data_IF_026865626110
#
_entry.id   IF_026865626110
#
_cell.length_a   1.000
_cell.length_b   1.000
_cell.length_c   1.000
_cell.angle_alpha   90.00
_cell.angle_beta   90.00
_cell.angle_gamma   90.00
#
_symmetry.space_group_name_H-M   'P 1'
#
loop_
_entity.id
_entity.type
_entity.pdbx_description
1 polymer ?
#
# COMPACT_ATOMS: atom_id res chain seq x y z
N UNK A 1 -8.42 -6.24 -56.97
CA UNK A 1 -7.62 -5.74 -55.75
C UNK A 1 -7.27 -4.33 -55.56
N UNK A 2 -7.70 -3.87 -54.29
CA UNK A 2 -7.71 -2.42 -54.35
C UNK A 2 -6.52 -2.54 -53.01
N UNK A 3 -5.64 -1.96 -53.44
CA UNK A 3 -4.44 -1.50 -52.56
C UNK A 3 -5.06 -0.12 -52.52
N UNK A 4 -5.29 -0.63 -50.67
CA UNK A 4 -5.24 0.24 -49.87
C UNK A 4 -3.73 1.20 -49.38
N UNK A 5 -3.67 2.49 -50.29
CA UNK A 5 -2.64 3.09 -49.78
C UNK A 5 -2.78 3.51 -48.08
N UNK A 6 -2.08 2.70 -47.35
CA UNK A 6 -2.00 3.08 -46.21
C UNK A 6 -1.50 4.80 -45.80
N UNK A 7 -2.10 5.35 -45.52
CA UNK A 7 -1.64 7.03 -45.45
C UNK A 7 -0.25 6.84 -44.55
N UNK A 8 0.64 7.82 -45.23
CA UNK A 8 1.92 7.86 -44.52
C UNK A 8 1.62 8.20 -43.23
N UNK A 9 2.29 7.72 -42.09
CA UNK A 9 2.58 7.57 -40.41
C UNK A 9 2.74 8.80 -40.01
N UNK A 10 2.38 9.92 -39.57
CA UNK A 10 2.79 11.17 -39.16
C UNK A 10 4.06 10.83 -38.41
N UNK A 11 4.73 12.02 -38.05
CA UNK A 11 6.49 12.61 -38.00
C UNK A 11 5.83 11.75 -36.17
N UNK A 12 4.79 13.18 -35.77
CA UNK A 12 4.70 12.06 -34.08
C UNK A 12 4.08 10.16 -34.06
N UNK A 13 2.96 10.11 -35.26
CA UNK A 13 2.70 8.62 -34.99
C UNK A 13 4.13 7.96 -35.06
N UNK A 14 5.04 8.65 -35.75
CA UNK A 14 5.86 7.18 -35.51
C UNK A 14 7.26 7.73 -34.19
N UNK A 15 7.45 8.39 -33.79
CA UNK A 15 7.72 9.07 -32.34
C UNK A 15 7.17 7.71 -31.09
N UNK A 16 5.59 8.15 -31.44
CA UNK A 16 4.80 7.58 -30.15
C UNK A 16 4.48 5.88 -30.69
N UNK A 17 4.99 5.42 -31.61
CA UNK A 17 5.40 4.12 -31.60
C UNK A 17 6.57 3.24 -30.96
N UNK A 18 8.32 4.52 -31.48
CA UNK A 18 8.84 4.00 -30.88
C UNK A 18 8.61 4.18 -29.29
N UNK A 19 8.60 5.62 -28.74
CA UNK A 19 8.14 5.89 -27.14
C UNK A 19 7.47 4.17 -26.31
N UNK A 20 6.16 3.80 -27.08
CA UNK A 20 5.56 2.46 -26.52
C UNK A 20 6.26 1.26 -26.84
N UNK A 21 7.26 1.43 -28.06
CA UNK A 21 7.93 -0.04 -28.23
C UNK A 21 9.30 0.35 -26.86
N UNK A 22 9.87 1.25 -26.43
CA UNK A 22 10.61 1.67 -25.46
C UNK A 22 10.18 1.38 -24.31
N UNK A 23 9.15 1.98 -23.74
CA UNK A 23 8.16 0.99 -22.56
C UNK A 23 7.81 0.27 -22.63
N UNK A 24 7.39 -0.76 -23.71
CA UNK A 24 7.01 -2.25 -23.41
C UNK A 24 8.15 -3.17 -23.37
N UNK A 25 9.53 -3.06 -24.15
CA UNK A 25 10.51 -3.25 -23.45
C UNK A 25 11.50 -3.30 -22.46
N UNK A 26 10.85 -2.07 -21.50
CA UNK A 26 11.31 -1.65 -20.56
C UNK A 26 10.18 -1.67 -19.26
N UNK A 27 9.06 -2.09 -19.82
CA UNK A 27 8.11 -1.83 -18.23
C UNK A 27 8.16 -2.08 -16.90
N UNK A 28 9.10 -3.34 -16.57
CA UNK A 28 9.64 -4.12 -15.80
C UNK A 28 10.58 -3.04 -15.09
N UNK A 29 11.47 -2.24 -15.44
CA UNK A 29 12.02 -1.27 -14.83
C UNK A 29 11.25 0.18 -14.41
N UNK A 30 10.12 0.09 -15.08
CA UNK A 30 9.10 1.63 -14.80
C UNK A 30 8.62 1.22 -13.41
N UNK A 31 8.03 -0.01 -13.52
CA UNK A 31 7.03 -1.19 -12.66
C UNK A 31 7.48 -0.98 -10.91
N UNK A 32 9.16 -2.09 -11.28
CA UNK A 32 9.98 -2.37 -10.54
C UNK A 32 10.64 -0.79 -9.69
N UNK A 33 10.88 0.34 -10.70
CA UNK A 33 11.58 1.82 -9.72
C UNK A 33 9.53 2.47 -9.33
N UNK A 34 8.75 2.31 -9.50
CA UNK A 34 7.54 2.64 -9.31
C UNK A 34 7.45 2.09 -7.60
N UNK A 35 6.97 0.73 -7.58
CA UNK A 35 7.06 -0.06 -6.77
C UNK A 35 8.48 0.40 -5.29
N UNK A 36 9.68 0.17 -5.91
CA UNK A 36 11.05 0.19 -5.05
C UNK A 36 10.84 1.62 -4.02
N UNK A 37 10.46 2.74 -5.24
CA UNK A 37 10.51 4.19 -4.52
C UNK A 37 9.35 3.94 -3.46
N UNK A 38 7.73 3.38 -3.94
CA UNK A 38 6.89 3.55 -3.03
C UNK A 38 6.90 2.76 -1.55
N UNK A 39 7.85 1.54 -1.87
CA UNK A 39 8.04 0.73 -0.94
C UNK A 39 8.81 1.48 0.04
N UNK A 40 9.99 2.24 -0.49
CA UNK A 40 11.16 2.84 -0.12
C UNK A 40 10.52 4.41 0.43
N UNK A 41 9.64 4.72 0.01
CA UNK A 41 8.97 5.96 0.90
C UNK A 41 8.12 6.04 1.97
N UNK A 42 7.56 4.68 2.01
CA UNK A 42 7.25 4.21 3.51
C UNK A 42 7.93 3.85 4.41
N UNK A 43 9.24 3.72 4.23
CA UNK A 43 10.22 3.72 5.54
C UNK A 43 10.91 4.89 5.71
N UNK A 44 11.00 6.00 4.44
CA UNK A 44 11.88 6.88 4.49
C UNK A 44 10.57 7.90 5.63
N UNK A 45 9.54 8.04 5.58
CA UNK A 45 9.01 8.94 6.56
C UNK A 45 9.19 8.81 8.12
N UNK A 46 9.32 7.73 8.50
CA UNK A 46 9.83 7.29 9.91
C UNK A 46 11.13 7.46 10.35
N UNK A 47 12.23 7.64 8.89
CA UNK A 47 13.57 7.46 8.86
C UNK A 47 13.80 9.24 9.17
N UNK A 48 12.67 9.78 8.18
CA UNK A 48 13.02 10.97 8.57
C UNK A 48 12.89 11.55 9.60
N UNK A 49 11.96 11.91 10.31
CA UNK A 49 11.36 11.84 11.52
C UNK A 49 12.10 11.72 12.94
N UNK A 50 13.26 10.04 13.00
CA UNK A 50 13.86 9.91 13.75
C UNK A 50 15.30 10.78 13.45
N UNK A 51 15.64 10.85 12.38
CA UNK A 51 16.93 12.17 11.94
C UNK A 51 16.48 13.90 12.12
N UNK A 52 14.96 14.01 12.98
CA UNK A 52 14.88 15.57 13.44
C UNK A 52 14.39 16.18 11.78
N UNK A 53 13.78 15.56 11.13
CA UNK A 53 13.17 16.16 9.61
C UNK A 53 11.55 16.09 9.38
N UNK A 54 11.15 16.76 10.41
CA UNK A 54 9.67 16.71 10.27
C UNK A 54 8.82 17.07 8.81
N UNK A 55 9.21 18.14 8.73
CA UNK A 55 8.90 18.58 7.31
C UNK A 55 8.69 17.91 5.85
N UNK A 56 10.15 17.12 5.69
CA UNK A 56 10.22 16.36 4.62
C UNK A 56 9.15 15.01 4.73
N UNK A 57 9.69 14.56 6.28
CA UNK A 57 8.29 13.46 6.66
C UNK A 57 6.90 13.53 6.60
N UNK A 58 6.32 14.90 6.69
CA UNK A 58 5.13 15.50 6.91
C UNK A 58 4.75 15.28 5.21
N UNK A 59 5.67 15.76 4.07
CA UNK A 59 5.32 15.71 2.81
C UNK A 59 5.06 14.49 2.38
N UNK A 60 5.94 13.00 2.98
CA UNK A 60 5.62 11.33 2.96
C UNK A 60 4.07 11.19 3.20
N UNK A 61 4.17 11.86 4.84
CA UNK A 61 2.88 11.36 5.22
C UNK A 61 2.00 11.57 3.74
N UNK A 62 1.56 13.06 3.69
CA UNK A 62 0.56 13.69 2.96
C UNK A 62 0.40 12.75 1.46
N UNK A 63 1.39 12.53 0.62
CA UNK A 63 1.35 11.79 -0.70
C UNK A 63 0.83 10.35 -0.46
N UNK A 64 1.06 9.75 0.78
CA UNK A 64 0.50 8.46 1.05
C UNK A 64 -0.91 8.29 1.67
N UNK A 65 -1.28 9.45 2.26
CA UNK A 65 -2.08 9.86 3.07
C UNK A 65 -3.68 8.95 2.10
N UNK A 66 -3.67 9.29 0.62
CA UNK A 66 -5.33 8.47 -0.18
C UNK A 66 -4.93 7.39 -0.19
N UNK A 67 -3.78 6.57 0.00
CA UNK A 67 -3.30 5.32 -0.42
C UNK A 67 -3.52 4.73 1.11
N UNK A 68 -3.94 4.84 2.48
CA UNK A 68 -3.98 3.82 3.29
C UNK A 68 -4.35 5.46 4.24
N UNK A 69 -5.06 4.57 4.98
CA UNK A 69 -5.53 5.21 6.35
C UNK A 69 -4.79 5.41 7.17
N UNK A 70 -3.29 4.83 7.84
CA UNK A 70 -2.36 5.78 8.27
C UNK A 70 -2.86 5.69 9.55
N UNK A 71 -3.33 5.01 10.10
CA UNK A 71 -4.02 4.76 11.40
C UNK A 71 -2.42 3.98 12.49
N UNK A 72 -2.36 4.59 13.64
CA UNK A 72 -1.22 4.20 14.14
C UNK A 72 -0.96 3.09 14.50
N UNK A 73 -2.12 2.71 15.17
CA UNK A 73 -2.18 1.20 15.93
C UNK A 73 -2.29 0.13 15.05
N UNK A 74 -2.37 0.59 13.37
CA UNK A 74 -2.05 -0.53 12.27
C UNK A 74 -0.95 -0.06 11.41
N UNK A 75 0.22 0.96 11.51
CA UNK A 75 1.44 0.64 11.18
C UNK A 75 2.75 0.19 11.99
N UNK A 76 3.76 -0.45 11.34
CA UNK A 76 5.05 -0.20 11.92
C UNK A 76 5.68 0.94 12.47
N UNK A 77 6.58 0.83 13.58
CA UNK A 77 7.30 2.13 13.78
C UNK A 77 8.82 1.83 13.88
N UNK A 78 9.40 2.61 13.86
CA UNK A 78 10.85 2.92 13.93
C UNK A 78 11.42 3.52 15.13
N UNK A 79 12.41 2.69 15.72
CA UNK A 79 12.91 3.68 16.40
C UNK A 79 12.06 4.20 17.96
N UNK A 80 11.41 3.02 18.44
CA UNK A 80 10.49 2.73 19.16
C UNK A 80 10.73 1.55 20.26
N UNK A 81 10.18 1.62 21.41
CA UNK A 81 10.19 0.06 22.49
C UNK A 81 9.53 -0.91 21.24
N UNK A 82 8.58 -0.94 20.71
CA UNK A 82 7.93 -1.85 19.91
C UNK A 82 8.27 -1.87 18.43
N UNK A 83 8.14 -2.41 17.68
CA UNK A 83 7.48 -2.81 16.50
C UNK A 83 6.15 -2.38 15.62
N UNK A 84 5.02 -2.44 16.72
CA UNK A 84 3.99 -2.46 16.33
C UNK A 84 3.07 -2.03 17.65
N UNK A 85 2.14 -0.98 17.80
CA UNK A 85 1.35 -0.78 18.97
C UNK A 85 -0.47 -1.27 18.89
N UNK A 86 -0.26 -2.35 18.55
CA UNK A 86 -1.76 -2.73 18.45
C UNK A 86 -2.63 -2.08 19.23
N UNK A 87 -3.96 -2.35 18.84
CA UNK A 87 -5.13 -1.66 19.54
C UNK A 87 -5.50 -3.19 21.29
N UNK A 88 -5.95 -2.46 22.14
CA UNK A 88 -6.03 -3.13 23.45
C UNK A 88 -6.99 -4.45 22.88
N UNK A 89 -7.94 -4.34 21.98
CA UNK A 89 -9.20 -5.38 21.88
C UNK A 89 -8.29 -6.87 20.37
N UNK A 90 -7.02 -6.53 20.14
CA UNK A 90 -6.02 -7.30 19.52
C UNK A 90 -5.77 -8.93 20.27
N UNK A 91 -5.59 -8.20 21.30
CA UNK A 91 -4.69 -9.08 22.32
C UNK A 91 -3.80 -10.10 21.56
N UNK A 92 -2.89 -8.80 21.16
CA UNK A 92 -1.36 -9.37 20.56
C UNK A 92 -0.49 -10.05 21.70
N UNK A 93 -0.47 -9.80 22.95
CA UNK A 93 0.81 -9.91 24.42
C UNK A 93 1.34 -8.57 23.95
N UNK A 94 1.29 -7.72 23.01
CA UNK A 94 2.15 -6.48 23.49
C UNK A 94 1.19 -5.12 23.89
N UNK A 95 2.18 -4.28 24.40
CA UNK A 95 1.26 -3.31 25.31
C UNK A 95 0.80 -2.66 24.54
N UNK A 96 -0.66 -2.22 24.63
CA UNK A 96 -1.58 -1.47 23.60
C UNK A 96 -1.52 -0.30 23.44
N UNK A 97 -1.37 0.16 21.89
CA UNK A 97 -1.84 1.66 21.36
C UNK A 97 -2.38 2.31 22.79
N UNK A 98 -3.36 2.14 23.54
CA UNK A 98 -4.17 2.86 24.46
C UNK A 98 -3.04 3.20 25.57
N UNK A 99 -2.50 2.48 26.25
CA UNK A 99 -1.87 2.82 26.93
C UNK A 99 -0.50 3.83 26.99
N UNK A 100 -0.02 3.91 25.70
CA UNK A 100 1.11 4.67 25.21
C UNK A 100 0.62 6.53 25.36
N UNK A 101 -0.94 6.34 24.46
CA UNK A 101 -0.69 7.74 24.19
C UNK A 101 -2.31 8.30 25.15
N UNK A 102 -2.78 7.20 26.41
CA UNK A 102 -3.01 7.88 27.12
C UNK A 102 -2.95 9.20 27.92
N UNK A 103 -1.59 8.83 28.31
CA UNK A 103 -0.91 10.08 29.07
C UNK A 103 0.12 11.30 27.88
N UNK A 104 0.28 10.91 26.69
CA UNK A 104 0.61 12.04 25.80
C UNK A 104 -0.15 12.96 26.09
N UNK A 105 0.61 14.53 25.95
CA UNK A 105 -0.10 15.81 25.94
C UNK A 105 -0.25 15.87 24.51
N UNK A 106 0.51 15.26 23.31
CA UNK A 106 0.10 15.50 21.81
C UNK A 106 -0.67 15.32 21.51
N UNK A 107 -0.64 13.31 22.13
CA UNK A 107 -2.14 13.01 21.79
C UNK A 107 -3.32 13.48 21.90
N UNK A 108 -3.19 13.66 22.89
CA UNK A 108 -4.39 14.59 23.85
C UNK A 108 -5.19 15.18 23.41
N UNK A 109 -4.42 16.38 22.98
CA UNK A 109 -4.79 18.30 22.18
C UNK A 109 -4.86 17.57 20.64
N UNK A 110 -4.47 16.32 20.37
CA UNK A 110 -4.96 16.05 18.79
C UNK A 110 -5.93 15.50 18.75
N UNK A 111 -6.72 14.79 19.97
CA UNK A 111 -7.66 14.09 20.17
C UNK A 111 -8.83 15.11 20.30
N UNK A 112 -8.87 16.01 21.74
CA UNK A 112 -9.52 17.20 21.88
C UNK A 112 -9.61 17.69 20.02
N UNK A 113 -8.81 18.04 19.49
CA UNK A 113 -9.48 19.09 18.45
C UNK A 113 -10.22 18.15 17.25
N UNK A 114 -9.79 16.62 17.28
CA UNK A 114 -10.87 15.73 16.31
C UNK A 114 -12.24 15.08 16.66
N UNK A 115 -11.96 15.73 18.10
CA UNK A 115 -13.03 15.17 18.90
C UNK A 115 -14.23 16.30 18.70
N UNK A 116 -13.94 17.80 18.79
CA UNK A 116 -14.42 19.03 18.76
C UNK A 116 -14.79 19.43 17.51
N UNK A 117 -14.32 18.68 15.90
CA UNK A 117 -14.24 18.52 14.85
C UNK A 117 -15.33 17.56 14.50
N UNK A 118 -15.55 16.47 14.94
CA UNK A 118 -16.58 15.15 14.76
C UNK A 118 -17.89 15.30 15.80
N UNK A 119 -17.94 16.33 16.77
CA UNK A 119 -19.16 16.49 17.16
C UNK A 119 -19.45 17.84 17.71
N UNK A 120 -18.55 18.79 17.01
CA UNK A 120 -18.79 20.15 16.96
C UNK A 120 -19.30 20.28 18.37
N UNK A 121 -18.42 20.30 19.40
CA UNK A 121 -18.47 20.55 20.87
C UNK A 121 -17.10 19.92 21.51
N UNK A 122 -16.32 20.79 22.43
CA UNK A 122 -15.79 20.56 23.10
C UNK A 122 -15.67 19.40 23.66
N UNK A 123 -14.43 18.80 24.42
CA UNK A 123 -14.49 17.05 25.33
C UNK A 123 -14.79 17.82 26.82
N UNK A 124 -14.52 18.82 27.25
CA UNK A 124 -14.40 19.71 28.45
C UNK A 124 -14.04 18.61 30.08
N UNK A 125 -13.31 17.72 29.48
CA UNK A 125 -12.69 16.86 30.43
C UNK A 125 -11.64 15.96 29.55
N UNK A 126 -10.55 15.47 30.75
CA UNK A 126 -9.09 14.78 30.53
C UNK A 126 -9.55 13.83 29.56
N UNK A 127 -8.75 13.13 28.50
CA UNK A 127 -9.28 11.89 27.98
C UNK A 127 -8.79 10.74 28.56
N UNK A 128 -9.81 9.60 28.72
CA UNK A 128 -9.61 8.98 29.20
C UNK A 128 -9.56 7.66 28.58
N UNK A 129 -9.14 6.21 28.92
CA UNK A 129 -9.07 5.03 28.70
C UNK A 129 -10.49 4.76 27.55
N UNK A 130 -11.58 5.31 28.11
CA UNK A 130 -13.15 4.71 27.56
C UNK A 130 -13.01 5.37 26.19
N UNK A 131 -12.74 6.51 25.77
CA UNK A 131 -12.47 6.89 24.75
C UNK A 131 -11.47 6.15 23.76
N UNK A 132 -10.34 6.01 24.35
CA UNK A 132 -9.55 5.12 23.47
C UNK A 132 -10.11 3.92 23.02
N UNK A 133 -11.16 3.23 23.78
CA UNK A 133 -11.19 1.66 23.71
C UNK A 133 -12.50 1.91 22.63
N UNK A 134 -13.16 2.59 22.23
CA UNK A 134 -14.31 2.86 20.94
C UNK A 134 -13.47 3.31 19.78
N UNK A 135 -14.13 2.82 18.12
CA UNK A 135 -13.48 2.90 17.39
C UNK A 135 -14.43 3.98 16.62
N UNK A 136 -14.50 5.52 17.42
CA UNK A 136 -14.49 6.59 17.23
C UNK A 136 -14.12 7.00 16.18
N UNK A 137 -15.33 8.05 15.42
CA UNK A 137 -14.50 9.36 14.35
C UNK A 137 -13.22 9.87 14.82
N UNK A 138 -13.50 10.71 16.29
CA UNK A 138 -12.17 10.85 16.83
C UNK A 138 -11.05 10.17 16.70
N UNK A 139 -10.99 9.09 16.92
CA UNK A 139 -9.95 7.93 17.55
C UNK A 139 -9.12 8.02 16.48
N UNK A 140 -10.00 7.71 15.25
CA UNK A 140 -9.62 7.62 13.74
C UNK A 140 -9.15 8.42 12.99
N UNK A 141 -9.36 9.71 13.27
CA UNK A 141 -8.79 10.55 13.06
C UNK A 141 -7.28 11.09 13.80
N UNK A 142 -7.43 11.07 15.13
CA UNK A 142 -6.45 11.40 15.96
C UNK A 142 -5.04 10.66 15.66
N UNK A 143 -5.36 9.12 15.73
CA UNK A 143 -4.71 7.93 15.74
C UNK A 143 -4.28 8.18 13.73
N UNK A 144 -4.68 8.63 12.72
CA UNK A 144 -4.19 8.82 11.11
C UNK A 144 -3.29 9.90 11.52
N UNK A 145 -3.87 11.17 12.34
CA UNK A 145 -2.70 12.26 12.61
C UNK A 145 -1.18 11.85 13.46
N UNK A 146 -1.41 11.21 14.28
CA UNK A 146 -0.16 11.34 15.53
C UNK A 146 1.15 10.23 14.21
N UNK A 147 1.80 11.06 14.33
CA UNK A 147 3.08 10.01 13.88
C UNK A 147 4.36 9.51 14.43
N UNK A 148 3.54 9.48 15.79
CA UNK A 148 4.68 8.75 16.49
C UNK A 148 5.20 9.83 17.80
N UNK A 149 5.99 9.25 19.02
CA UNK A 149 6.67 9.99 19.72
C UNK A 149 8.28 9.47 20.16
N UNK A 150 9.04 9.93 21.13
CA UNK A 150 10.26 9.33 21.37
C UNK A 150 10.32 8.02 21.93
N UNK A 151 8.91 7.82 22.73
CA UNK A 151 8.81 6.26 23.41
C UNK A 151 8.75 5.50 22.26
N UNK A 152 6.90 5.71 21.21
CA UNK A 152 6.60 4.68 20.43
C UNK A 152 7.69 4.63 18.83
N UNK A 153 8.58 5.97 18.86
CA UNK A 153 9.65 5.91 17.58
C UNK A 153 8.59 6.18 16.78
N UNK A 154 8.19 6.39 15.69
CA UNK A 154 7.56 6.88 14.49
C UNK A 154 7.17 6.25 13.41
N UNK A 155 6.22 6.17 13.03
CA UNK A 155 5.40 5.32 12.34
C UNK A 155 5.52 5.09 10.75
N UNK A 156 4.93 3.93 9.76
CA UNK A 156 5.59 4.08 8.60
C UNK A 156 4.18 5.18 7.96
N UNK A 157 4.73 5.26 6.53
CA UNK A 157 3.84 5.88 6.04
C UNK A 157 2.42 5.62 5.49
N UNK A 158 2.22 4.09 5.74
CA UNK A 158 1.02 3.41 5.78
C UNK A 158 1.27 2.22 6.67
N UNK A 159 -0.31 1.77 6.55
CA UNK A 159 -0.29 0.96 7.27
C UNK A 159 0.56 -0.73 7.33
N UNK A 160 0.72 -1.41 8.27
CA UNK A 160 1.10 -2.63 7.77
C UNK A 160 1.12 -4.13 6.67
N UNK A 161 -0.52 -3.87 6.63
CA UNK A 161 -0.88 -4.48 5.55
C UNK A 161 -0.67 -3.79 4.09
N UNK A 162 -1.14 -2.39 3.95
CA UNK A 162 -0.44 -2.19 2.62
C UNK A 162 1.02 -2.28 2.32
N UNK A 163 1.79 -1.84 3.24
CA UNK A 163 3.34 -2.06 3.38
C UNK A 163 3.47 -3.65 3.07
N UNK A 164 2.84 -4.38 3.01
CA UNK A 164 3.00 -5.75 3.00
C UNK A 164 2.45 -6.13 1.68
N UNK A 165 1.44 -5.86 1.05
CA UNK A 165 0.90 -5.88 -0.39
C UNK A 165 2.07 -4.75 -1.14
N UNK A 166 2.60 -4.07 -1.10
CA UNK A 166 3.46 -3.54 -2.19
C UNK A 166 4.64 -4.32 -2.07
N UNK A 167 5.24 -4.42 -0.85
CA UNK A 167 6.28 -5.36 -0.83
C UNK A 167 6.35 -7.08 -1.41
N UNK A 168 5.13 -7.37 -0.99
CA UNK A 168 4.97 -8.64 -1.72
C UNK A 168 5.24 -8.82 -3.55
N UNK A 169 4.43 -7.70 -3.55
CA UNK A 169 4.50 -7.11 -5.45
C UNK A 169 5.26 -7.26 -5.74
N UNK A 170 6.52 -6.25 -4.93
CA UNK A 170 7.70 -5.64 -5.22
C UNK A 170 8.71 -7.22 -5.50
N UNK A 171 8.36 -8.08 -4.37
CA UNK A 171 9.59 -8.99 -3.82
C UNK A 171 8.81 -10.06 -5.33
N UNK A 172 8.02 -10.43 -5.73
CA UNK A 172 7.48 -11.03 -7.01
C UNK A 172 7.57 -10.66 -7.58
N UNK A 173 7.85 -9.63 -8.05
CA UNK A 173 8.75 -8.91 -9.77
C UNK A 173 10.21 -9.00 -9.66
N UNK A 174 10.87 -8.79 -8.50
CA UNK A 174 12.20 -9.43 -8.33
C UNK A 174 12.57 -10.69 -8.33
N UNK A 175 11.44 -11.54 -8.29
CA UNK A 175 11.90 -12.98 -8.40
C UNK A 175 11.33 -12.74 -9.93
N UNK A 176 10.25 -12.96 -10.70
CA UNK A 176 10.17 -13.10 -11.90
C UNK A 176 11.27 -12.60 -13.04
N UNK A 177 12.06 -11.40 -12.70
CA UNK A 177 12.86 -10.71 -13.25
C UNK A 177 14.46 -11.58 -13.23
N UNK A 178 14.47 -12.94 -12.40
CA UNK A 178 15.17 -13.82 -12.73
C UNK A 178 15.42 -14.55 -13.75
N UNK A 179 16.56 -14.98 -14.55
CA UNK A 179 16.25 -14.96 -15.65
C UNK A 179 15.92 -16.65 -15.90
N UNK A 180 16.60 -17.73 -14.48
CA UNK A 180 15.89 -18.80 -14.75
C UNK A 180 14.59 -19.04 -14.46
N UNK A 181 14.06 -18.01 -13.93
CA UNK A 181 12.65 -17.82 -13.23
C UNK A 181 11.57 -17.77 -14.49
N UNK A 182 11.90 -16.53 -14.75
CA UNK A 182 10.95 -15.55 -15.95
C UNK A 182 10.29 -16.56 -17.04
N UNK A 183 11.48 -17.39 -17.91
CA UNK A 183 10.59 -18.10 -19.13
C UNK A 183 9.65 -19.13 -18.86
N UNK A 184 9.80 -19.60 -17.47
CA UNK A 184 8.98 -20.66 -16.65
C UNK A 184 7.89 -20.03 -16.46
N UNK A 185 7.63 -19.29 -15.65
CA UNK A 185 6.52 -18.70 -14.62
C UNK A 185 5.11 -18.88 -16.27
N UNK A 186 4.08 -19.30 -15.67
CA UNK A 186 3.26 -18.16 -16.53
C UNK A 186 2.12 -18.22 -15.07
N UNK A 187 1.07 -17.26 -15.68
CA UNK A 187 0.29 -16.44 -14.37
C UNK A 187 -0.45 -17.57 -14.16
N UNK A 188 -0.39 -17.07 -12.54
CA UNK A 188 -1.14 -17.51 -11.99
C UNK A 188 -3.04 -17.90 -12.19
N UNK A 189 -3.09 -18.61 -11.86
CA UNK A 189 -4.44 -19.46 -12.01
C UNK A 189 -5.62 -18.74 -11.66
N UNK A 190 -6.37 -18.28 -11.95
CA UNK A 190 -7.09 -16.96 -11.25
C UNK A 190 -7.67 -17.08 -10.14
N UNK A 191 -8.58 -18.49 -9.84
CA UNK A 191 -9.30 -19.20 -8.94
C UNK A 191 -8.32 -19.17 -7.81
N UNK A 192 -7.13 -19.70 -7.96
CA UNK A 192 -6.24 -19.71 -6.60
C UNK A 192 -5.87 -18.36 -6.45
N UNK A 193 -5.56 -17.57 -6.99
CA UNK A 193 -5.57 -15.93 -6.67
C UNK A 193 -6.52 -15.33 -5.58
N UNK A 194 -7.85 -15.96 -6.20
CA UNK A 194 -9.20 -15.45 -5.28
C UNK A 194 -9.11 -16.02 -4.23
N UNK A 195 -8.66 -17.99 -4.31
CA UNK A 195 -9.00 -18.41 -2.82
C UNK A 195 -7.89 -17.79 -1.75
N UNK A 196 -6.33 -17.95 -2.43
CA UNK A 196 -5.26 -18.07 -1.46
C UNK A 196 -4.74 -16.84 -1.08
N UNK A 197 -4.58 -15.56 -2.81
CA UNK A 197 -4.96 -14.35 -2.38
C UNK A 197 -6.11 -13.32 -1.38
N UNK A 198 -7.23 -13.44 -2.41
CA UNK A 198 -8.17 -12.86 -1.98
C UNK A 198 -8.72 -13.29 -0.65
N UNK A 199 -8.70 -14.70 -0.54
CA UNK A 199 -9.23 -15.35 0.59
C UNK A 199 -9.38 -15.06 2.10
N UNK A 200 -8.20 -14.81 2.00
CA UNK A 200 -7.53 -14.70 3.72
C UNK A 200 -7.75 -12.94 3.89
N UNK A 201 -7.20 -12.18 2.87
CA UNK A 201 -7.46 -10.70 3.33
C UNK A 201 -9.17 -10.34 3.35
N UNK A 202 -9.95 -10.82 2.77
CA UNK A 202 -11.20 -10.48 2.81
C UNK A 202 -12.21 -11.06 3.54
N UNK A 203 -11.84 -12.44 4.02
CA UNK A 203 -12.38 -12.60 5.16
C UNK A 203 -11.94 -12.15 6.51
N UNK A 204 -10.43 -11.70 6.59
CA UNK A 204 -9.89 -10.85 7.91
C UNK A 204 -10.90 -9.19 7.54
N UNK A 205 -10.93 -8.95 6.59
CA UNK A 205 -11.51 -7.51 6.46
C UNK A 205 -12.90 -7.55 6.48
N UNK A 206 -13.72 -8.30 5.83
CA UNK A 206 -15.11 -8.47 6.43
C UNK A 206 -15.47 -8.97 7.78
N UNK A 207 -14.53 -9.75 8.33
CA UNK A 207 -15.05 -9.88 9.70
C UNK A 207 -14.65 -9.14 10.54
N UNK A 208 -13.80 -8.17 9.93
CA UNK A 208 -13.47 -6.82 11.26
C UNK A 208 -14.44 -5.64 10.90
N UNK A 209 -14.89 -5.71 9.37
CA UNK A 209 -16.25 -5.27 9.00
C UNK A 209 -17.82 -5.22 10.32
N UNK A 210 -18.01 -6.16 9.87
CA UNK A 210 -19.16 -6.86 11.14
C UNK A 210 -18.74 -6.87 12.12
N UNK A 211 -17.93 -6.77 12.83
CA UNK A 211 -17.75 -6.38 14.28
C UNK A 211 -18.02 -4.99 14.28
N UNK A 212 -18.33 -4.18 14.06
CA UNK A 212 -18.28 -2.57 14.28
C UNK A 212 -19.60 -2.04 14.05
N UNK A 213 -19.76 -1.25 14.14
CA UNK A 213 -21.30 -0.37 13.97
C UNK A 213 -21.22 -0.21 12.64
N UNK A 214 -22.37 -0.51 11.73
CA UNK A 214 -23.51 -0.56 12.24
C UNK A 214 -24.12 -2.12 12.82
N UNK A 215 -23.10 -2.97 12.26
CA UNK A 215 -23.61 -4.45 12.49
C UNK A 215 -23.70 -4.91 13.44
N UNK A 216 -22.60 -4.69 13.83
CA UNK A 216 -21.77 -5.56 15.20
C UNK A 216 -22.34 -7.24 15.69
N UNK A 217 -22.22 -7.48 14.46
CA UNK A 217 -22.86 -9.15 14.80
C UNK A 217 -21.63 -10.16 15.73
N UNK A 218 -20.68 -9.57 15.88
CA UNK A 218 -20.04 -9.94 17.17
C UNK A 218 -19.06 -9.30 17.89
N UNK A 219 -18.21 -9.58 18.86
CA UNK A 219 -17.52 -8.93 19.39
C UNK A 219 -16.57 -7.81 19.05
N UNK A 220 -16.19 -6.70 19.27
CA UNK A 220 -15.05 -5.37 17.97
C UNK A 220 -13.80 -6.79 17.69
N UNK A 221 -13.32 -6.69 16.86
CA UNK A 221 -12.36 -7.54 16.43
C UNK A 221 -11.27 -6.38 15.85
N UNK A 222 -10.13 -6.61 16.80
CA UNK A 222 -8.30 -6.32 15.67
C UNK A 222 -8.08 -7.46 15.57
N UNK A 223 -7.56 -7.57 13.89
CA UNK A 223 -6.61 -8.14 13.70
C UNK A 223 -5.11 -8.12 13.90
N UNK A 224 -4.48 -9.14 14.32
CA UNK A 224 -2.96 -9.40 14.95
C UNK A 224 -2.32 -8.80 13.70
N UNK A 225 -1.15 -7.94 14.08
CA UNK A 225 0.32 -7.47 13.43
C UNK A 225 0.54 -8.35 12.47
N UNK A 226 1.01 -9.58 12.93
CA UNK A 226 1.25 -10.70 12.04
C UNK A 226 0.52 -11.33 11.15
N UNK A 227 -0.75 -11.10 11.14
CA UNK A 227 -1.76 -11.72 10.46
C UNK A 227 -1.80 -10.63 9.29
N UNK A 228 -1.78 -8.97 9.52
CA UNK A 228 -2.17 -7.99 8.77
C UNK A 228 -0.90 -8.35 7.46
N UNK A 229 0.77 -8.86 7.88
CA UNK A 229 1.43 -8.94 7.42
C UNK A 229 1.53 -10.01 6.76
N UNK A 230 1.28 -11.12 6.58
CA UNK A 230 1.15 -12.14 6.03
C UNK A 230 0.11 -12.42 5.00
N UNK A 231 -1.19 -11.96 5.20
CA UNK A 231 -2.53 -11.79 4.36
C UNK A 231 -2.45 -10.64 3.50
N UNK A 232 -2.03 -9.92 3.93
CA UNK A 232 -1.20 -8.62 2.90
C UNK A 232 -0.13 -8.99 1.66
N UNK A 233 0.85 -9.74 2.41
CA UNK A 233 2.27 -9.86 1.69
C UNK A 233 1.38 -11.55 0.49
N UNK A 234 0.50 -12.08 1.24
CA UNK A 234 0.32 -12.72 0.52
C UNK A 234 -0.42 -12.61 -0.78
N UNK A 235 -1.54 -11.58 -0.40
CA UNK A 235 -2.57 -10.98 -1.72
C UNK A 235 -1.42 -10.50 -2.05
N UNK A 236 -0.38 -9.57 -2.10
CA UNK A 236 0.42 -8.73 -3.06
C UNK A 236 1.43 -9.53 -4.09
N UNK A 237 2.02 -10.53 -3.06
CA UNK A 237 2.81 -11.67 -4.31
C UNK A 237 2.02 -12.16 -4.80
N UNK A 238 0.82 -13.08 -4.80
CA UNK A 238 -0.34 -13.69 -6.10
C UNK A 238 -0.25 -12.76 -6.46
N UNK A 239 -1.03 -11.47 -6.31
CA UNK A 239 -1.24 -10.61 -7.02
C UNK A 239 -0.23 -10.27 -8.28
N UNK A 240 1.10 -9.82 -7.94
CA UNK A 240 2.15 -9.75 -8.46
C UNK A 240 2.06 -11.18 -9.40
N UNK A 241 1.78 -12.55 -9.36
CA UNK A 241 2.45 -13.59 -9.89
C UNK A 241 1.14 -13.60 -11.27
N UNK A 242 0.14 -12.78 -10.52
CA UNK A 242 -1.16 -12.92 -11.94
C UNK A 242 -1.04 -12.65 -12.42
N UNK A 243 -1.04 -10.99 -12.47
CA UNK A 243 -0.57 -9.22 -13.04
C UNK A 243 1.05 -9.76 -13.96
N UNK A 244 1.69 -10.01 -13.53
CA UNK A 244 3.08 -9.69 -14.20
C UNK A 244 3.25 -10.63 -15.45
N UNK A 245 3.27 -11.85 -15.66
CA UNK A 245 3.07 -12.81 -16.49
C UNK A 245 2.48 -12.43 -17.70
N UNK A 246 0.76 -12.02 -16.85
CA UNK A 246 0.03 -11.16 -18.15
C UNK A 246 0.54 -10.36 -18.87
N UNK A 247 1.08 -9.11 -18.14
CA UNK A 247 1.55 -8.26 -18.53
C UNK A 247 2.78 -7.95 -19.70
N UNK A 248 3.73 -9.24 -19.18
CA UNK A 248 4.55 -9.23 -20.01
C UNK A 248 4.11 -9.80 -21.28
N UNK A 249 3.08 -10.78 -21.30
CA UNK A 249 3.21 -10.90 -22.31
C UNK A 249 2.04 -10.23 -23.20
N UNK A 250 1.44 -9.41 -23.00
CA UNK A 250 0.67 -8.18 -23.06
C UNK A 250 2.09 -7.23 -23.52
N UNK A 251 2.56 -7.37 -23.29
CA UNK A 251 4.05 -6.20 -23.69
C UNK A 251 4.80 -6.61 -24.92
N UNK A 252 4.84 -8.22 -24.97
CA UNK A 252 5.52 -8.32 -26.09
C UNK A 252 4.60 -8.67 -27.08
N UNK A 253 3.20 -8.67 -27.51
CA UNK A 253 2.39 -8.24 -28.15
C UNK A 253 2.73 -7.50 -28.86
N UNK A 254 2.86 -6.11 -27.92
CA UNK A 254 2.49 -4.61 -28.51
C UNK A 254 4.25 -4.40 -29.30
N UNK A 255 5.08 -5.26 -28.32
CA UNK A 255 6.21 -4.99 -29.51
C UNK A 255 6.28 -5.60 -30.77
N UNK A 256 5.81 -6.87 -30.72
CA UNK A 256 5.84 -7.65 -32.15
C UNK A 256 4.93 -6.86 -33.19
N UNK A 257 3.49 -6.01 -32.72
CA UNK A 257 2.86 -5.40 -33.87
C UNK A 257 3.37 -4.08 -34.05
N UNK A 258 4.26 -3.31 -33.19
CA UNK A 258 4.98 -2.11 -33.87
C UNK A 258 6.09 -2.56 -34.78
N UNK A 259 6.67 -3.70 -34.43
CA UNK A 259 7.66 -3.78 -35.34
C UNK A 259 7.03 -4.31 -36.42
N UNK A 260 5.93 -5.22 -36.61
CA UNK A 260 5.48 -5.73 -37.85
C UNK A 260 4.98 -4.56 -38.64
N UNK A 261 4.25 -3.52 -38.21
CA UNK A 261 4.05 -2.13 -38.71
C UNK A 261 5.05 -1.85 -38.99
N UNK A 262 6.52 -1.50 -38.69
CA UNK A 262 7.43 -0.81 -39.08
C UNK A 262 8.14 -1.43 -39.93
N UNK A 263 8.09 -2.52 -40.19
CA UNK A 263 8.69 -3.34 -41.33
C UNK A 263 7.84 -2.93 -42.68
N UNK A 264 6.43 -3.43 -42.16
CA UNK A 264 5.60 -3.32 -43.60
C UNK A 264 5.26 -1.59 -44.40
N UNK A 265 5.76 -0.72 -43.41
CA UNK A 265 5.75 0.52 -43.80
C UNK A 265 7.53 1.09 -44.38
N UNK A 266 8.65 0.03 -43.90
CA UNK A 266 9.68 0.24 -44.05
C UNK A 266 10.40 1.45 -43.45
N UNK A 267 10.19 1.61 -42.42
CA UNK A 267 10.81 2.70 -41.10
C UNK A 267 11.67 1.88 -40.29
N UNK A 268 12.59 2.43 -40.12
CA UNK A 268 13.59 1.71 -39.26
C UNK A 268 13.30 1.80 -37.53
N UNK A 269 13.00 0.64 -37.21
CA UNK A 269 12.62 0.96 -35.66
C UNK A 269 13.44 1.73 -34.79
N UNK A 270 15.05 1.94 -34.65
CA UNK A 270 15.46 2.67 -34.58
C UNK A 270 16.24 3.90 -35.56
#
# INVERSE_FOLDING_TARGET
MSDSATKPSSQLGIRLNRLLYRFAKNWYKFIGGFLGLLVGGVFAAPILMNLGLPGPASVLYTIYAPLCHQFAFRSLFIGGEQIAYPRAQADSGLRPFEDYVLDDPNFAESYDYWYEFSYRQPLDRDLVMGDLTQFTLPLQLAAKAFPGNSQMGYKTAVCQRDMAIYSGMLIFLLVYLIPAVRPRLRPLPFLLFVIMGVGPIGLDGVSQLLSYPPFQYWPTRETLPQFRLITGFLFGFMGGWLAFPLLDANMRDIQRQIIAKFHKANIPLV
#
